data_IF_013395501449
#
_entry.id   IF_013395501449
#
_cell.length_a   1.000
_cell.length_b   1.000
_cell.length_c   1.000
_cell.angle_alpha   90.00
_cell.angle_beta   90.00
_cell.angle_gamma   90.00
#
_symmetry.space_group_name_H-M   'P 1'
#
loop_
_entity.id
_entity.type
_entity.pdbx_description
1 polymer ?
#
# COMPACT_ATOMS: atom_id res chain seq x y z
N UNK A 1 6.17 -9.57 42.98
CA UNK A 1 6.58 -9.12 41.69
C UNK A 1 6.56 -9.65 40.93
N UNK A 2 5.07 -9.50 39.84
CA UNK A 2 5.02 -10.51 39.14
C UNK A 2 4.11 -9.89 37.70
N UNK A 3 4.38 -8.68 37.29
CA UNK A 3 3.61 -8.03 36.22
C UNK A 3 4.10 -7.36 35.18
N UNK A 4 5.45 -7.49 35.33
CA UNK A 4 6.53 -7.14 33.94
C UNK A 4 6.23 -8.10 32.98
N UNK A 5 6.20 -9.37 32.98
CA UNK A 5 6.36 -10.41 31.92
C UNK A 5 5.32 -10.51 30.91
N UNK A 6 3.77 -9.83 30.56
CA UNK A 6 2.63 -10.22 30.20
C UNK A 6 2.95 -8.96 28.98
N UNK A 7 3.40 -7.89 29.46
CA UNK A 7 3.49 -6.97 27.91
C UNK A 7 4.40 -7.59 26.63
N UNK A 8 6.38 -7.95 27.44
CA UNK A 8 6.79 -8.23 26.16
C UNK A 8 6.47 -9.89 25.59
N UNK A 9 5.51 -10.42 26.10
CA UNK A 9 4.93 -11.29 25.18
C UNK A 9 4.11 -10.60 23.81
N UNK A 10 3.07 -9.90 24.03
CA UNK A 10 2.11 -9.22 23.56
C UNK A 10 3.22 -8.05 22.36
N UNK A 11 4.45 -7.89 22.51
CA UNK A 11 4.88 -7.36 21.79
C UNK A 11 6.13 -8.23 20.39
N UNK A 12 6.26 -9.80 21.14
CA UNK A 12 6.64 -10.66 20.22
C UNK A 12 5.77 -11.47 19.63
N UNK A 13 4.41 -11.35 19.37
CA UNK A 13 3.02 -11.85 19.05
C UNK A 13 2.84 -11.31 17.68
N UNK A 14 2.53 -9.90 17.88
CA UNK A 14 2.60 -8.87 16.50
C UNK A 14 2.82 -8.37 15.51
N UNK A 15 4.76 -8.82 15.67
CA UNK A 15 6.14 -8.99 15.10
C UNK A 15 6.15 -9.95 14.28
N UNK A 16 5.29 -11.30 14.90
CA UNK A 16 5.24 -12.40 14.09
C UNK A 16 4.24 -12.16 12.66
N UNK A 17 3.06 -11.59 13.26
CA UNK A 17 2.25 -11.17 12.33
C UNK A 17 1.85 -10.11 10.80
N UNK A 18 2.81 -9.21 11.70
CA UNK A 18 2.62 -7.88 10.84
C UNK A 18 4.44 -7.88 10.45
N UNK A 19 4.86 -7.07 9.58
CA UNK A 19 6.20 -6.51 9.01
C UNK A 19 6.22 -5.36 9.51
N UNK A 20 7.50 -4.40 10.49
CA UNK A 20 7.27 -2.99 10.45
C UNK A 20 7.66 -2.06 8.69
N UNK A 21 7.99 -1.36 9.35
CA UNK A 21 8.28 -0.68 8.22
C UNK A 21 9.52 -0.52 7.71
N UNK A 22 10.82 -0.72 8.71
CA UNK A 22 12.40 -1.32 8.48
C UNK A 22 12.18 -2.31 7.43
N UNK A 23 11.28 -3.27 7.30
CA UNK A 23 10.99 -4.63 6.46
C UNK A 23 10.59 -3.98 5.52
N UNK A 24 9.63 -3.47 5.38
CA UNK A 24 9.47 -2.78 4.01
C UNK A 24 10.15 -2.26 3.02
N UNK A 25 10.77 -1.24 3.95
CA UNK A 25 12.07 -0.51 3.00
C UNK A 25 13.18 -1.70 2.73
N UNK A 26 13.40 -2.42 2.80
CA UNK A 26 14.32 -3.50 2.60
C UNK A 26 13.72 -4.13 1.16
N UNK A 27 12.36 -4.71 1.27
CA UNK A 27 11.99 -4.92 -0.10
C UNK A 27 12.41 -3.78 -1.79
N UNK A 28 12.79 -4.20 -2.47
CA UNK A 28 12.98 -3.55 -3.64
C UNK A 28 11.62 -2.80 -4.48
N UNK A 29 10.62 -3.27 -3.99
CA UNK A 29 9.47 -2.80 -4.39
C UNK A 29 9.33 -1.38 -3.52
N UNK A 30 9.94 -1.59 -2.64
CA UNK A 30 10.16 0.46 -1.84
C UNK A 30 10.01 1.30 -2.77
N UNK A 31 11.42 1.25 -3.65
CA UNK A 31 12.38 1.67 -4.52
C UNK A 31 11.68 2.01 -5.66
N UNK A 32 10.32 1.09 -6.37
CA UNK A 32 9.79 1.59 -7.62
C UNK A 32 9.33 2.69 -7.77
N UNK A 33 9.91 3.61 -9.28
CA UNK A 33 9.43 4.82 -9.38
C UNK A 33 8.97 4.69 -10.92
N UNK A 34 8.12 5.10 -11.37
CA UNK A 34 7.66 5.67 -12.70
C UNK A 34 8.92 6.53 -13.56
N UNK A 35 9.37 6.08 -14.06
CA UNK A 35 10.35 6.97 -14.58
C UNK A 35 9.66 8.27 -14.93
N UNK A 36 11.16 9.74 -14.58
CA UNK A 36 10.15 11.00 -15.16
C UNK A 36 8.89 11.00 -13.92
N UNK A 37 8.57 10.36 -13.48
CA UNK A 37 7.40 11.48 -12.67
C UNK A 37 7.98 12.04 -11.44
N UNK A 38 7.25 13.03 -10.82
CA UNK A 38 7.73 14.14 -10.18
C UNK A 38 6.84 13.83 -8.87
N UNK A 39 8.38 13.73 -8.04
CA UNK A 39 7.77 13.08 -6.43
C UNK A 39 6.81 14.46 -5.57
N UNK A 40 5.66 14.54 -5.38
CA UNK A 40 4.77 15.52 -4.90
C UNK A 40 5.19 15.09 -3.38
N UNK A 41 4.75 14.08 -2.51
CA UNK A 41 5.21 14.02 -1.01
C UNK A 41 5.50 12.27 -1.22
N UNK A 42 6.83 12.40 -0.45
CA UNK A 42 6.54 11.18 0.63
C UNK A 42 5.69 10.47 1.48
N UNK A 43 5.01 9.06 1.75
CA UNK A 43 4.24 9.05 2.52
C UNK A 43 4.49 7.75 3.27
N UNK A 44 4.27 7.73 5.06
CA UNK A 44 4.99 6.54 5.53
C UNK A 44 4.72 6.95 7.15
N UNK A 45 4.42 5.53 7.47
CA UNK A 45 3.67 5.13 8.82
C UNK A 45 4.10 3.87 9.60
N UNK A 46 4.57 3.49 10.68
CA UNK A 46 4.85 2.73 11.48
C UNK A 46 2.96 1.95 11.58
N UNK A 47 3.08 0.67 11.76
CA UNK A 47 1.99 0.36 12.34
C UNK A 47 1.15 0.83 14.00
N UNK A 48 0.23 1.09 13.72
CA UNK A 48 -0.33 1.96 14.89
C UNK A 48 -2.02 1.60 14.96
N UNK A 49 -2.21 0.98 16.28
CA UNK A 49 -3.77 0.55 16.74
C UNK A 49 -4.30 1.96 16.91
N UNK A 50 -5.45 2.33 16.42
CA UNK A 50 -6.28 3.65 16.20
C UNK A 50 -7.86 3.14 17.14
N UNK A 51 -8.40 4.05 17.41
CA UNK A 51 -10.01 3.58 18.10
C UNK A 51 -10.76 2.93 16.68
N UNK A 52 -10.07 2.91 15.44
CA UNK A 52 -11.12 2.14 14.05
C UNK A 52 -10.52 1.05 13.90
N UNK A 53 -9.34 0.63 14.59
CA UNK A 53 -8.29 -0.54 14.38
C UNK A 53 -7.19 -0.78 14.00
N UNK A 54 -6.57 -1.38 14.00
CA UNK A 54 -5.42 -1.66 13.67
C UNK A 54 -4.72 -1.05 12.39
N UNK A 55 -4.04 0.20 12.43
CA UNK A 55 -3.56 0.61 10.82
C UNK A 55 -2.30 0.19 10.67
N UNK A 56 -1.93 -0.50 9.69
CA UNK A 56 -1.06 -1.65 9.63
C UNK A 56 0.49 -0.86 8.95
N UNK A 57 1.78 -0.54 8.99
CA UNK A 57 2.94 0.20 8.46
C UNK A 57 2.93 0.37 7.42
N UNK A 58 3.33 1.38 6.80
CA UNK A 58 3.04 1.33 5.16
C UNK A 58 3.68 2.13 4.91
N UNK A 59 4.84 2.35 3.86
CA UNK A 59 5.42 3.12 3.45
C UNK A 59 5.75 3.33 1.72
N UNK A 60 5.59 4.78 0.95
CA UNK A 60 5.34 4.82 -0.71
C UNK A 60 5.30 6.43 -0.68
N UNK A 61 4.49 7.23 -1.95
CA UNK A 61 5.02 8.24 -2.52
C UNK A 61 3.48 8.36 -3.68
N UNK A 62 3.33 9.69 -2.99
CA UNK A 62 2.38 10.35 -4.50
C UNK A 62 2.55 11.08 -5.09
N UNK A 63 2.80 10.93 -7.03
CA UNK A 63 3.66 10.79 -8.04
C UNK A 63 2.29 11.80 -8.77
N UNK A 64 3.16 12.95 -9.38
CA UNK A 64 2.86 13.42 -10.74
C UNK A 64 3.55 12.86 -12.00
N UNK A 65 2.66 12.14 -12.78
CA UNK A 65 3.08 12.36 -14.07
C UNK A 65 2.07 12.97 -15.65
N UNK A 66 2.86 12.99 -16.24
CA UNK A 66 2.24 12.99 -17.58
C UNK A 66 1.66 11.74 -18.75
N UNK A 67 2.42 11.08 -18.14
CA UNK A 67 1.85 9.92 -18.33
C UNK A 67 0.34 9.36 -18.25
N UNK A 68 -0.26 8.53 -19.21
CA UNK A 68 -2.04 8.35 -18.80
C UNK A 68 -1.56 7.41 -17.55
N UNK A 69 -3.09 6.93 -17.13
CA UNK A 69 -3.36 5.94 -15.96
C UNK A 69 -2.81 4.28 -16.49
N UNK A 70 -2.75 4.01 -17.79
CA UNK A 70 -3.08 2.77 -18.03
C UNK A 70 -1.46 2.57 -18.74
N UNK A 71 -0.89 3.55 -18.97
CA UNK A 71 0.91 3.41 -19.17
C UNK A 71 1.17 3.49 -17.72
N UNK A 72 0.77 4.37 -16.47
CA UNK A 72 1.44 4.06 -14.89
C UNK A 72 1.04 2.60 -14.83
N UNK A 73 0.08 1.95 -14.96
CA UNK A 73 -0.32 0.85 -14.41
C UNK A 73 0.36 -0.25 -15.17
N UNK A 74 0.64 -0.14 -16.49
CA UNK A 74 1.55 -1.16 -17.21
C UNK A 74 2.97 -1.07 -16.63
N UNK A 75 3.82 0.10 -16.60
CA UNK A 75 4.90 0.14 -15.77
C UNK A 75 4.54 -0.68 -14.67
N UNK A 76 4.02 -0.32 -13.65
CA UNK A 76 3.62 -0.86 -11.86
C UNK A 76 3.60 -2.55 -12.14
N UNK A 77 2.82 -3.34 -12.85
CA UNK A 77 2.46 -4.37 -13.53
C UNK A 77 4.06 -5.00 -14.02
N UNK A 78 4.13 -4.65 -14.73
CA UNK A 78 5.37 -5.34 -15.47
C UNK A 78 6.59 -5.07 -14.58
N UNK A 79 6.73 -4.34 -13.83
CA UNK A 79 8.05 -4.06 -12.90
C UNK A 79 7.85 -4.86 -11.94
N UNK A 80 6.60 -4.72 -11.29
CA UNK A 80 6.04 -5.97 -10.07
C UNK A 80 5.65 -8.04 -10.58
N UNK A 81 5.59 -7.92 -11.37
CA UNK A 81 5.49 -9.05 -12.03
C UNK A 81 7.14 -9.28 -12.42
N UNK A 82 7.99 -8.47 -12.64
CA UNK A 82 9.43 -8.54 -12.75
C UNK A 82 10.13 -9.30 -11.40
N UNK A 83 9.21 -8.66 -10.43
CA UNK A 83 10.26 -8.73 -9.01
C UNK A 83 9.38 -10.05 -8.40
N UNK A 84 8.83 -10.56 -8.48
CA UNK A 84 7.68 -12.03 -8.20
C UNK A 84 6.12 -11.36 -7.08
N UNK A 85 5.94 -10.26 -7.54
CA UNK A 85 4.92 -9.74 -6.74
C UNK A 85 3.67 -10.87 -7.71
N UNK A 86 2.27 -10.83 -7.02
CA UNK A 86 1.31 -11.57 -7.46
C UNK A 86 0.33 -10.36 -7.59
N UNK A 87 -0.92 -10.31 -8.56
CA UNK A 87 -1.89 -9.33 -8.71
C UNK A 87 -2.50 -9.97 -8.06
N UNK A 88 -3.60 -9.12 -7.16
CA UNK A 88 -4.81 -9.22 -6.40
C UNK A 88 -5.96 -9.73 -7.35
N UNK A 89 -7.14 -10.50 -6.91
CA UNK A 89 -8.17 -11.06 -7.98
C UNK A 89 -9.05 -9.82 -7.23
N UNK A 90 -9.09 -9.06 -6.53
CA UNK A 90 -9.75 -8.28 -5.58
C UNK A 90 -9.54 -6.82 -5.05
N UNK A 91 -10.04 -6.04 -5.44
CA UNK A 91 -8.86 -4.48 -4.83
C UNK A 91 -10.37 -3.66 -4.46
N UNK A 92 -9.82 -2.45 -3.91
CA UNK A 92 -10.61 -1.79 -3.44
C UNK A 92 -10.02 -0.71 -3.73
N UNK A 93 -10.95 0.66 -3.67
CA UNK A 93 -10.60 2.21 -4.09
C UNK A 93 -11.52 3.41 -3.07
N UNK A 94 -11.05 4.45 -2.78
CA UNK A 94 -11.30 5.20 -1.97
C UNK A 94 -12.49 6.37 -2.72
N UNK A 95 -13.05 6.99 -2.23
CA UNK A 95 -13.95 8.15 -3.25
C UNK A 95 -13.23 9.02 -3.75
N UNK A 96 -12.17 9.43 -3.09
CA UNK A 96 -11.18 10.00 -3.88
C UNK A 96 -10.12 9.70 -4.61
N UNK A 97 -10.24 8.46 -5.69
CA UNK A 97 -9.49 8.01 -6.49
C UNK A 97 -10.55 7.31 -7.24
N UNK A 98 -9.81 7.46 -8.65
CA UNK A 98 -10.57 6.93 -10.17
C UNK A 98 -10.18 5.39 -10.14
N UNK A 99 -8.86 4.93 -9.82
CA UNK A 99 -8.98 3.33 -10.03
C UNK A 99 -7.96 3.34 -8.58
N UNK A 100 -7.63 2.14 -8.12
CA UNK A 100 -7.01 1.39 -7.40
C UNK A 100 -6.63 -0.22 -8.20
N UNK A 101 -4.86 0.12 -7.79
CA UNK A 101 -4.73 -1.98 -8.12
C UNK A 101 -3.69 -2.42 -7.21
N UNK A 102 -3.94 -3.39 -7.07
CA UNK A 102 -3.33 -4.28 -5.39
C UNK A 102 -2.42 -5.82 -6.00
N UNK A 103 -1.39 -5.88 -5.46
CA UNK A 103 -0.27 -6.80 -6.05
C UNK A 103 0.09 -7.59 -3.99
N UNK A 104 0.36 -8.78 -4.06
CA UNK A 104 0.75 -9.43 -2.79
C UNK A 104 2.28 -10.16 -3.00
N UNK A 105 3.50 -10.04 -2.13
CA UNK A 105 4.18 -10.81 -1.86
C UNK A 105 4.50 -11.17 -0.05
N UNK A 106 4.10 -12.56 0.14
CA UNK A 106 4.81 -12.58 1.51
C UNK A 106 3.69 -12.02 2.64
N UNK A 107 4.09 -11.37 3.60
CA UNK A 107 3.49 -10.38 4.54
C UNK A 107 3.35 -9.12 3.92
N UNK A 108 3.77 -8.70 2.23
CA UNK A 108 3.47 -7.27 2.07
C UNK A 108 2.12 -7.13 1.05
N UNK A 109 1.24 -6.35 0.84
CA UNK A 109 0.94 -5.35 -0.39
C UNK A 109 1.38 -4.43 -0.63
N UNK A 110 1.59 -4.23 -2.03
CA UNK A 110 1.39 -2.97 -2.97
C UNK A 110 0.50 -2.21 -3.52
N UNK A 111 0.35 -1.47 -3.28
CA UNK A 111 -0.86 -0.80 -3.83
C UNK A 111 -0.62 0.70 -4.86
N UNK A 112 -1.05 0.57 -5.87
CA UNK A 112 -1.46 1.75 -7.00
C UNK A 112 -2.64 2.44 -7.22
N UNK A 113 -2.73 3.22 -6.17
CA UNK A 113 -4.32 4.00 -6.77
C UNK A 113 -3.91 5.42 -7.75
N UNK A 114 -4.83 6.17 -8.55
CA UNK A 114 -5.10 6.79 -9.53
C UNK A 114 -6.00 7.80 -8.53
N UNK A 115 -5.23 8.91 -8.56
CA UNK A 115 -5.93 10.14 -7.57
C UNK A 115 -7.19 10.33 -8.27
N UNK A 116 -8.45 10.96 -7.84
CA UNK A 116 -9.02 12.16 -8.46
C UNK A 116 -8.26 13.49 -8.09
N UNK A 117 -7.96 14.35 -8.98
CA UNK A 117 -6.98 15.53 -8.86
C UNK A 117 -7.99 16.37 -8.20
N UNK A 118 -9.63 16.62 -8.23
CA UNK A 118 -10.10 17.66 -7.76
C UNK A 118 -10.48 17.38 -6.22
N UNK A 119 -10.56 16.02 -5.52
CA UNK A 119 -10.81 15.33 -4.96
C UNK A 119 -10.02 15.15 -3.95
N UNK A 120 -8.52 14.77 -4.67
CA UNK A 120 -7.89 14.19 -3.73
C UNK A 120 -6.69 15.10 -2.45
N UNK A 121 -6.70 16.72 -3.07
CA UNK A 121 -5.44 17.19 -2.56
C UNK A 121 -6.17 18.39 -2.74
N UNK A 122 -5.33 19.78 -2.09
CA UNK A 122 -5.85 20.86 -2.22
C UNK A 122 -4.87 21.37 -3.64
N UNK A 123 -5.41 22.64 -4.36
CA UNK A 123 -4.23 22.81 -5.33
C UNK A 123 -2.87 22.84 -5.27
N UNK A 124 -2.43 23.57 -3.85
CA UNK A 124 -1.35 24.32 -3.48
C UNK A 124 -0.49 21.89 -3.38
N UNK A 125 -0.86 21.68 -3.04
CA UNK A 125 -0.07 20.14 -3.22
C UNK A 125 0.58 20.17 -4.25
N UNK A 126 -0.04 20.61 -5.96
CA UNK A 126 0.86 20.57 -6.56
C UNK A 126 1.77 21.01 -7.37
N UNK A 127 1.96 22.27 -6.37
CA UNK A 127 3.61 22.75 -6.44
C UNK A 127 3.89 23.64 -7.75
N UNK A 128 1.96 24.38 -7.95
CA UNK A 128 2.22 24.77 -9.42
C UNK A 128 2.67 24.02 -10.30
N UNK A 129 2.61 22.99 -10.69
CA UNK A 129 2.23 21.58 -12.12
C UNK A 129 1.23 21.33 -11.96
N UNK A 130 0.76 21.08 -13.93
CA UNK A 130 -0.21 20.25 -13.86
C UNK A 130 0.20 18.95 -14.10
N UNK A 131 -0.54 17.75 -14.11
CA UNK A 131 -0.25 16.11 -14.13
C UNK A 131 -1.36 15.79 -14.95
N UNK A 132 -0.93 14.83 -15.87
CA UNK A 132 -2.25 13.90 -16.67
C UNK A 132 -2.66 12.76 -15.42
N UNK A 133 -1.27 12.56 -14.49
CA UNK A 133 -1.70 11.52 -13.93
C UNK A 133 -1.48 11.46 -12.61
N UNK A 134 -2.05 11.55 -11.37
CA UNK A 134 -1.37 11.33 -9.78
C UNK A 134 -1.87 10.02 -9.53
N UNK A 135 -0.91 9.91 -8.79
CA UNK A 135 -0.76 8.45 -8.30
C UNK A 135 -0.33 8.24 -6.87
N UNK A 136 -0.81 7.85 -6.30
CA UNK A 136 0.21 6.83 -4.83
C UNK A 136 0.53 5.35 -5.02
N UNK A 137 1.35 4.98 -5.19
CA UNK A 137 2.58 3.91 -5.33
C UNK A 137 3.18 3.18 -3.81
N UNK A 138 2.53 2.56 -2.85
CA UNK A 138 2.68 2.34 -1.40
C UNK A 138 2.68 0.81 -1.37
N UNK A 139 4.41 0.18 -0.48
CA UNK A 139 3.99 -0.64 0.42
C UNK A 139 3.04 -0.58 1.42
N UNK A 140 2.61 -1.76 1.67
CA UNK A 140 1.97 -2.04 2.91
C UNK A 140 2.30 -3.00 3.40
N UNK A 141 2.28 -2.83 5.12
CA UNK A 141 1.98 -4.34 5.69
C UNK A 141 0.88 -5.29 5.81
N UNK A 142 0.59 -6.33 5.43
CA UNK A 142 -0.41 -7.22 5.40
C UNK A 142 -0.05 -8.78 6.24
N UNK A 143 -1.17 -9.29 7.17
CA UNK A 143 -1.29 -10.47 7.98
C UNK A 143 -0.90 -11.30 6.94
N UNK A 144 0.23 -12.34 7.94
CA UNK A 144 0.62 -13.34 7.49
C UNK A 144 -0.14 -14.57 7.38
N UNK A 145 -1.74 -14.18 7.80
CA UNK A 145 -2.75 -15.18 7.86
C UNK A 145 -3.62 -14.92 6.64
N UNK A 146 -3.19 -13.99 5.73
CA UNK A 146 -3.88 -13.30 4.94
C UNK A 146 -3.23 -13.92 3.29
N UNK A 147 -4.26 -14.81 2.50
CA UNK A 147 -3.54 -16.07 1.76
C UNK A 147 -2.92 -14.70 0.08
N UNK A 148 -2.16 -15.41 -0.31
CA UNK A 148 -1.16 -14.40 -1.70
C UNK A 148 -1.84 -15.34 -2.59
N UNK A 149 -2.43 -14.63 -3.77
CA UNK A 149 -3.51 -13.48 -3.38
C UNK A 149 -4.68 -14.10 -2.48
N UNK A 150 -5.46 -13.07 -2.38
CA UNK A 150 -6.78 -13.05 -1.15
C UNK A 150 -8.09 -13.53 -1.98
N UNK A 151 -8.15 -14.49 -1.25
CA UNK A 151 -9.26 -15.57 -1.39
C UNK A 151 -9.94 -15.01 -0.35
N UNK A 152 -11.36 -14.23 -0.53
CA UNK A 152 -12.21 -14.34 0.33
C UNK A 152 -12.83 -15.45 0.35
N UNK A 153 -13.27 -15.77 2.22
CA UNK A 153 -13.60 -17.00 2.20
C UNK A 153 -14.76 -17.19 1.97
N UNK A 154 -15.75 -17.65 1.33
CA UNK A 154 -16.95 -18.13 1.27
C UNK A 154 -18.53 -17.59 2.21
N UNK A 155 -18.95 -16.66 2.21
CA UNK A 155 -20.21 -16.07 3.14
C UNK A 155 -21.06 -17.30 3.87
N UNK A 156 -20.66 -17.41 5.14
CA UNK A 156 -21.66 -18.95 5.64
C UNK A 156 -23.03 -18.44 5.09
N UNK A 157 -23.24 -19.64 4.72
CA UNK A 157 -24.83 -20.10 4.15
C UNK A 157 -25.33 -20.10 5.38
N UNK A 158 -26.35 -19.10 5.65
CA UNK A 158 -27.50 -19.37 6.58
C UNK A 158 -28.31 -20.76 6.37
N UNK A 159 -28.36 -21.89 7.13
CA UNK A 159 -28.55 -22.98 7.46
C UNK A 159 -29.79 -22.91 8.68
#
# INVERSE_FOLDING_TARGET
MLALAVALLASCADNQEFVDRAALLSDPASQLRLPAAVELAHVGAERVTTFEGPQSAFDGYILGTNADADAVLAYYAGELGRIGWTRETTTTHSTAELAAWWWCKDRMTYRLAIKDQEKAFQPEFYQGQSFKTVFDARLMSRSISMSCPYSPAPLPTRT
#
